data_IF_440851931131
#
_entry.id   IF_440851931131
#
_cell.length_a   1.000
_cell.length_b   1.000
_cell.length_c   1.000
_cell.angle_alpha   90.00
_cell.angle_beta   90.00
_cell.angle_gamma   90.00
#
_symmetry.space_group_name_H-M   'P 1'
#
loop_
_entity.id
_entity.type
_entity.pdbx_description
1 polymer ?
#
# COMPACT_ATOMS: atom_id res chain seq x y z
N UNK A 1 17.55 -7.76 19.84
CA UNK A 1 17.77 -8.01 18.29
C UNK A 1 17.11 -6.78 17.72
N UNK A 2 17.92 -6.25 16.84
CA UNK A 2 17.55 -5.14 16.11
C UNK A 2 16.83 -5.72 14.42
N UNK A 3 14.99 -5.36 14.08
CA UNK A 3 14.71 -5.60 13.21
C UNK A 3 14.58 -4.79 11.88
N UNK A 4 14.92 -5.58 10.68
CA UNK A 4 14.58 -5.20 9.58
C UNK A 4 13.61 -5.73 8.73
N UNK A 5 13.10 -6.46 9.72
CA UNK A 5 11.55 -7.36 8.90
C UNK A 5 10.81 -7.01 8.22
N UNK A 6 9.96 -5.88 8.65
CA UNK A 6 8.80 -5.36 8.16
C UNK A 6 9.00 -3.55 8.70
N UNK A 7 7.79 -3.09 8.65
CA UNK A 7 7.32 -1.86 8.95
C UNK A 7 6.66 -1.51 9.54
N UNK A 8 6.35 -2.60 10.61
CA UNK A 8 4.87 -3.04 11.49
C UNK A 8 5.43 -3.31 12.69
N UNK A 9 6.49 -3.27 12.93
CA UNK A 9 6.83 -3.44 14.35
C UNK A 9 7.13 -3.28 15.83
N UNK A 10 6.80 -1.99 15.27
CA UNK A 10 6.69 -1.03 16.40
C UNK A 10 5.20 -0.96 16.57
N UNK A 11 4.68 -0.67 17.63
CA UNK A 11 3.14 0.68 17.89
C UNK A 11 2.97 1.74 17.18
N UNK A 12 2.23 2.78 17.34
CA UNK A 12 2.00 3.61 16.88
C UNK A 12 2.70 4.80 17.47
N UNK A 13 2.47 5.58 16.61
CA UNK A 13 3.78 7.21 16.96
C UNK A 13 3.26 8.23 18.18
N UNK A 14 4.01 8.00 19.15
CA UNK A 14 3.81 8.82 20.47
C UNK A 14 2.49 9.39 20.45
N UNK A 15 2.77 10.68 19.43
CA UNK A 15 1.14 11.39 19.06
C UNK A 15 -0.27 11.03 19.35
N UNK A 16 -0.42 9.65 18.30
CA UNK A 16 -1.46 8.90 18.20
C UNK A 16 -1.81 8.23 19.68
N UNK A 17 -1.17 7.86 20.75
CA UNK A 17 -0.94 7.24 21.80
C UNK A 17 -1.11 8.36 23.05
N UNK A 18 -0.89 9.24 22.79
CA UNK A 18 -1.11 10.64 23.66
C UNK A 18 -2.68 10.89 22.97
N UNK A 19 -3.25 11.11 21.91
CA UNK A 19 -4.53 11.29 21.16
C UNK A 19 -5.62 10.56 22.02
N UNK A 20 -5.31 9.60 22.05
CA UNK A 20 -6.08 8.31 22.19
C UNK A 20 -6.52 8.18 23.77
N UNK A 21 -5.01 8.56 24.85
CA UNK A 21 -5.57 8.15 26.17
C UNK A 21 -6.16 9.81 26.54
N UNK A 22 -5.74 11.09 25.68
CA UNK A 22 -6.59 12.28 26.38
C UNK A 22 -8.22 12.01 25.58
N UNK A 23 -8.32 11.72 24.73
CA UNK A 23 -10.03 11.04 24.46
C UNK A 23 -10.59 10.29 24.88
N UNK A 24 -10.13 9.43 25.73
CA UNK A 24 -10.19 7.56 25.90
C UNK A 24 -11.94 8.12 26.78
N UNK A 25 -12.04 9.05 27.55
CA UNK A 25 -13.65 9.40 28.37
C UNK A 25 -14.39 9.99 27.66
N UNK A 26 -13.98 10.45 26.56
CA UNK A 26 -15.00 11.19 25.55
C UNK A 26 -15.96 10.73 25.27
N UNK A 27 -17.57 10.78 25.56
CA UNK A 27 -18.45 9.97 24.12
C UNK A 27 -18.92 10.57 23.40
N UNK A 28 -18.75 9.65 22.15
CA UNK A 28 -19.31 9.90 20.84
C UNK A 28 -20.01 9.15 20.51
N UNK A 29 -20.38 9.42 18.96
CA UNK A 29 -21.17 8.40 17.82
C UNK A 29 -20.38 7.46 17.53
N UNK A 30 -21.17 6.01 17.80
CA UNK A 30 -20.42 4.78 17.26
C UNK A 30 -20.42 5.09 15.47
N UNK A 31 -19.32 4.07 14.89
CA UNK A 31 -19.10 3.46 13.71
C UNK A 31 -18.42 4.35 12.92
N UNK A 32 -17.82 5.35 13.19
CA UNK A 32 -17.04 6.43 12.17
C UNK A 32 -17.69 7.72 12.22
N UNK A 33 -18.96 7.94 12.46
CA UNK A 33 -19.78 9.26 12.05
C UNK A 33 -19.44 10.08 13.01
N UNK A 34 -18.20 9.70 14.25
CA UNK A 34 -17.58 11.02 15.34
C UNK A 34 -17.08 12.21 14.75
N UNK A 35 -16.98 13.22 15.72
CA UNK A 35 -16.10 14.16 14.89
C UNK A 35 -14.36 14.02 14.93
N UNK A 36 -14.00 13.15 15.30
CA UNK A 36 -12.03 12.35 15.12
C UNK A 36 -12.41 11.95 13.42
N UNK A 37 -13.57 11.15 13.12
CA UNK A 37 -13.53 10.56 12.07
C UNK A 37 -13.68 11.77 10.94
N UNK A 38 -14.59 12.93 11.24
CA UNK A 38 -14.88 13.73 10.27
C UNK A 38 -13.67 14.82 9.89
N UNK A 39 -12.85 14.93 11.19
CA UNK A 39 -11.89 16.31 10.84
C UNK A 39 -11.02 15.29 10.01
N UNK A 40 -10.80 13.70 10.32
CA UNK A 40 -9.59 13.60 9.53
C UNK A 40 -10.03 12.98 8.29
N UNK A 41 -11.49 12.67 7.51
CA UNK A 41 -12.04 12.51 6.49
C UNK A 41 -11.38 14.05 5.71
N UNK A 42 -11.75 14.97 6.48
CA UNK A 42 -11.95 17.08 5.71
C UNK A 42 -10.00 17.00 5.97
N UNK A 43 -8.92 16.33 6.69
CA UNK A 43 -7.87 16.66 6.32
C UNK A 43 -7.21 15.88 5.27
N UNK A 44 -8.01 14.74 5.11
CA UNK A 44 -7.24 13.79 3.76
C UNK A 44 -7.94 14.21 2.77
N UNK A 45 -8.96 15.07 2.50
CA UNK A 45 -9.84 15.26 1.14
C UNK A 45 -8.86 16.58 1.12
N UNK A 46 -8.49 17.36 1.88
CA UNK A 46 -7.53 18.77 1.74
C UNK A 46 -6.27 18.19 0.60
N UNK A 47 -5.63 17.37 1.56
CA UNK A 47 -4.21 17.12 1.27
C UNK A 47 -4.58 16.53 -0.43
N UNK A 48 -5.48 15.30 -1.01
CA UNK A 48 -5.67 14.74 -2.21
C UNK A 48 -6.58 15.72 -3.21
N UNK A 49 -6.18 16.71 -2.52
CA UNK A 49 -7.20 18.33 -3.49
C UNK A 49 -8.89 17.62 -3.83
N UNK A 50 -9.15 16.93 -3.38
CA UNK A 50 -10.73 16.01 -3.60
C UNK A 50 -11.54 16.23 -2.54
N UNK A 51 -12.46 17.66 -2.85
CA UNK A 51 -13.60 17.85 -1.60
C UNK A 51 -14.38 16.69 -2.00
N UNK A 52 -14.97 16.86 -2.94
CA UNK A 52 -15.90 15.62 -3.32
C UNK A 52 -15.66 13.98 -2.99
N UNK A 53 -14.52 13.95 -2.46
CA UNK A 53 -13.97 12.18 -2.35
C UNK A 53 -15.15 11.46 -0.72
N UNK A 54 -15.49 10.42 -0.84
CA UNK A 54 -15.57 9.56 0.49
C UNK A 54 -14.62 8.96 0.84
N UNK A 55 -14.41 9.38 2.22
CA UNK A 55 -13.04 8.89 3.08
C UNK A 55 -13.77 7.71 3.94
N UNK A 56 -13.68 6.62 4.06
CA UNK A 56 -13.60 5.66 5.07
C UNK A 56 -12.14 4.80 5.46
N UNK A 57 -12.60 4.66 6.43
CA UNK A 57 -11.79 3.47 7.82
C UNK A 57 -11.61 2.49 7.69
N UNK A 58 -10.63 1.42 7.62
CA UNK A 58 -10.62 0.42 7.51
C UNK A 58 -9.70 -0.61 8.30
N UNK A 59 -9.59 -1.65 8.84
CA UNK A 59 -8.69 -1.89 10.25
C UNK A 59 -7.33 -2.40 9.37
N UNK A 60 -7.05 -2.38 8.19
CA UNK A 60 -5.83 -3.50 7.52
C UNK A 60 -6.24 -3.38 5.87
N UNK A 61 -4.75 -3.56 5.31
CA UNK A 61 -4.87 -3.52 4.01
C UNK A 61 -5.48 -4.99 3.30
N UNK A 62 -5.58 -5.72 3.44
CA UNK A 62 -6.36 -7.19 2.60
C UNK A 62 -8.24 -6.84 3.12
N UNK A 63 -8.62 -6.59 4.39
CA UNK A 63 -9.45 -6.03 4.54
C UNK A 63 -10.15 -4.59 2.97
N UNK A 64 -9.33 -4.06 3.20
CA UNK A 64 -9.57 -2.92 2.25
C UNK A 64 -9.80 -3.27 1.01
N UNK A 65 -9.19 -4.23 0.66
CA UNK A 65 -8.37 -4.83 -0.66
C UNK A 65 -10.08 -5.71 -0.96
N UNK A 66 -10.41 -6.71 -0.17
CA UNK A 66 -11.13 -7.44 -0.69
C UNK A 66 -13.01 -6.44 -0.35
N UNK A 67 -12.54 -5.64 0.23
CA UNK A 67 -13.84 -5.11 0.55
C UNK A 67 -14.25 -4.31 -1.02
N UNK A 68 -13.34 -3.45 -1.04
CA UNK A 68 -13.14 -2.28 -2.37
C UNK A 68 -13.61 -3.50 -3.61
N UNK A 69 -12.56 -4.39 -3.65
CA UNK A 69 -13.13 -5.07 -4.84
C UNK A 69 -14.65 -6.03 -4.92
N UNK A 70 -15.23 -6.18 -4.08
CA UNK A 70 -16.61 -6.72 -4.05
C UNK A 70 -17.64 -6.07 -3.67
N UNK A 71 -17.34 -5.34 -3.55
CA UNK A 71 -18.40 -3.77 -3.47
C UNK A 71 -18.54 -3.46 -4.92
N UNK A 72 -17.61 -3.18 -5.73
CA UNK A 72 -17.40 -2.77 -6.99
C UNK A 72 -17.69 -3.84 -8.20
N UNK A 73 -17.14 -4.92 -7.99
CA UNK A 73 -17.32 -6.04 -9.09
C UNK A 73 -18.70 -7.06 -8.96
N UNK A 74 -19.12 -7.09 -9.83
CA UNK A 74 -20.58 -8.34 -10.10
C UNK A 74 -19.94 -9.51 -9.96
N UNK A 75 -20.85 -10.40 -9.80
CA UNK A 75 -19.98 -12.00 -9.97
C UNK A 75 -19.76 -12.92 -10.48
N UNK A 76 -19.70 -12.75 -12.11
CA UNK A 76 -18.66 -12.77 -13.21
C UNK A 76 -17.42 -11.46 -13.77
N UNK A 77 -17.52 -10.92 -12.78
CA UNK A 77 -16.11 -9.99 -13.21
C UNK A 77 -15.06 -10.14 -12.19
N UNK A 78 -14.07 -9.86 -12.32
CA UNK A 78 -12.25 -10.07 -12.16
C UNK A 78 -11.71 -8.90 -11.87
N UNK A 79 -10.23 -8.60 -11.21
CA UNK A 79 -9.85 -7.61 -10.50
C UNK A 79 -8.12 -8.10 -11.53
N UNK A 80 -7.69 -7.16 -12.89
CA UNK A 80 -6.17 -7.35 -13.59
C UNK A 80 -5.41 -6.62 -12.06
N UNK A 81 -4.36 -7.62 -12.11
CA UNK A 81 -2.92 -6.59 -11.40
C UNK A 81 -1.43 -7.16 -11.56
N UNK A 82 -0.65 -6.83 -11.74
CA UNK A 82 0.50 -7.26 -11.53
C UNK A 82 0.76 -8.88 -10.97
N UNK A 83 1.56 -9.80 -11.62
CA UNK A 83 1.81 -11.25 -10.95
C UNK A 83 2.11 -11.42 -9.67
N UNK A 84 2.65 -10.24 -9.26
CA UNK A 84 3.36 -9.77 -7.84
C UNK A 84 2.95 -9.07 -6.91
N UNK A 85 1.42 -9.03 -7.59
CA UNK A 85 0.43 -8.03 -6.61
C UNK A 85 -0.11 -8.72 -5.35
N UNK A 86 0.03 -7.92 -4.11
CA UNK A 86 -0.35 -7.92 -2.99
C UNK A 86 -1.78 -8.82 -3.03
N UNK A 87 -3.05 -8.77 -3.51
CA UNK A 87 -4.05 -9.61 -3.79
C UNK A 87 -3.86 -10.80 -4.59
N UNK A 88 -2.64 -11.25 -5.34
CA UNK A 88 -2.53 -12.60 -5.82
C UNK A 88 -2.10 -13.40 -4.81
N UNK A 89 -1.16 -12.80 -4.23
CA UNK A 89 0.27 -13.98 -3.66
C UNK A 89 0.48 -13.64 -2.35
N UNK A 90 -0.04 -12.40 -1.35
CA UNK A 90 0.03 -12.50 -0.18
C UNK A 90 -1.42 -12.56 0.74
N UNK A 91 -2.36 -12.39 -0.04
CA UNK A 91 -3.95 -12.52 1.19
C UNK A 91 -4.56 -13.92 1.46
N UNK A 92 -3.57 -15.00 0.42
CA UNK A 92 -4.82 -16.31 1.61
C UNK A 92 -6.10 -16.24 0.69
N UNK A 93 -5.98 -16.17 -0.85
CA UNK A 93 -7.17 -15.60 -1.29
C UNK A 93 -8.23 -15.34 -0.80
N UNK A 94 -8.08 -14.24 -0.55
CA UNK A 94 -9.00 -13.06 -0.04
C UNK A 94 -10.16 -12.78 -0.80
N UNK A 95 -9.68 -12.15 -1.78
CA UNK A 95 -10.24 -11.83 -3.37
C UNK A 95 -11.68 -12.99 -3.83
N UNK A 96 -11.02 -14.14 -4.45
CA UNK A 96 -11.80 -14.99 -4.45
C UNK A 96 -12.43 -15.92 -3.54
N UNK A 97 -12.60 -15.77 -2.21
CA UNK A 97 -12.97 -15.83 -1.24
C UNK A 97 -14.67 -15.13 -1.11
N UNK A 98 -14.22 -13.69 -1.62
CA UNK A 98 -15.49 -12.87 -1.96
C UNK A 98 -16.32 -13.45 -3.60
N UNK A 99 -15.87 -14.42 -4.40
CA UNK A 99 -16.66 -15.03 -5.41
C UNK A 99 -15.42 -14.11 -6.72
N UNK A 100 -14.69 -13.36 -6.73
CA UNK A 100 -14.08 -12.72 -7.86
C UNK A 100 -12.98 -13.24 -8.14
N UNK A 101 -12.68 -13.24 -9.06
CA UNK A 101 -11.18 -13.71 -9.75
C UNK A 101 -10.23 -12.67 -9.69
N UNK A 102 -8.76 -13.03 -9.47
CA UNK A 102 -7.64 -12.07 -9.81
C UNK A 102 -7.32 -12.87 -11.38
N UNK A 103 -7.07 -11.70 -11.95
CA UNK A 103 -6.88 -11.65 -13.24
C UNK A 103 -5.00 -11.03 -13.30
N UNK A 104 -3.53 -12.26 -12.96
CA UNK A 104 -2.61 -11.78 -12.75
C UNK A 104 -1.83 -11.22 -13.91
N UNK A 105 -1.31 -10.93 -14.10
CA UNK A 105 -0.80 -10.20 -15.58
C UNK A 105 1.39 -10.26 -15.46
N UNK A 106 2.07 -10.97 -16.22
CA UNK A 106 3.39 -10.73 -15.84
C UNK A 106 3.66 -9.32 -15.92
N UNK A 107 4.48 -9.32 -15.06
CA UNK A 107 4.75 -7.84 -14.39
C UNK A 107 6.25 -7.58 -14.40
N UNK A 108 6.95 -6.26 -15.03
CA UNK A 108 8.30 -5.95 -14.81
C UNK A 108 8.82 -4.89 -13.81
N UNK A 109 9.84 -5.58 -12.74
CA UNK A 109 9.78 -5.37 -11.78
C UNK A 109 8.79 -4.12 -10.74
N UNK A 110 7.69 -5.40 -10.52
CA UNK A 110 6.26 -5.51 -10.09
C UNK A 110 5.35 -4.34 -10.69
N UNK A 111 5.63 -4.25 -12.08
CA UNK A 111 4.36 -3.00 -12.72
C UNK A 111 3.96 -3.64 -13.38
N UNK A 112 2.61 -3.28 -14.33
CA UNK A 112 1.95 -3.55 -15.33
C UNK A 112 1.93 -2.05 -16.12
N UNK A 113 1.83 -2.12 -17.57
CA UNK A 113 1.68 -1.29 -18.48
C UNK A 113 -0.27 -0.87 -18.94
N UNK A 114 0.03 0.45 -19.05
CA UNK A 114 -1.51 0.32 -19.75
C UNK A 114 -1.46 -0.40 -21.53
N UNK A 115 -0.41 -0.51 -21.85
CA UNK A 115 -0.55 -1.33 -23.47
C UNK A 115 -0.60 -2.56 -22.62
N UNK A 116 -0.30 -3.33 -21.46
CA UNK A 116 -1.00 -4.92 -21.45
C UNK A 116 -2.06 -5.00 -21.04
N UNK A 117 -2.64 -3.89 -20.17
CA UNK A 117 -3.78 -3.74 -19.75
C UNK A 117 -4.60 -3.71 -20.90
N UNK A 118 -4.77 -2.93 -21.71
CA UNK A 118 -5.54 -2.82 -23.00
C UNK A 118 -5.09 -4.01 -23.92
N UNK A 119 -3.85 -4.13 -24.48
CA UNK A 119 -3.89 -6.09 -24.74
C UNK A 119 -4.87 -7.21 -24.31
N UNK A 120 -4.54 -6.90 -22.84
CA UNK A 120 -5.88 -8.25 -22.04
C UNK A 120 -7.35 -8.12 -21.98
N UNK A 121 -7.68 -6.36 -22.38
CA UNK A 121 -9.07 -6.55 -22.36
C UNK A 121 -9.53 -6.53 -24.16
N UNK A 122 -8.51 -5.88 -25.08
CA UNK A 122 -9.13 -6.49 -26.69
C UNK A 122 -9.00 -8.06 -26.81
N UNK A 123 -7.78 -8.57 -26.20
CA UNK A 123 -8.28 -10.15 -26.12
C UNK A 123 -9.29 -10.89 -25.27
N UNK A 124 -9.83 -10.20 -24.32
CA UNK A 124 -11.68 -10.71 -23.89
C UNK A 124 -11.91 -10.50 -24.90
N UNK A 125 -12.50 -9.34 -25.19
CA UNK A 125 -13.74 -8.37 -26.52
C UNK A 125 -13.48 -9.55 -27.95
N UNK A 126 -12.46 -9.76 -28.19
CA UNK A 126 -12.53 -10.76 -29.21
C UNK A 126 -12.70 -11.72 -29.47
N UNK A 127 -12.58 -12.67 -28.44
CA UNK A 127 -13.13 -13.60 -27.90
C UNK A 127 -14.45 -14.39 -28.10
N UNK A 128 -15.32 -14.89 -29.35
CA UNK A 128 -16.33 -15.17 -29.60
C UNK A 128 -16.95 -15.77 -28.12
N UNK A 129 -15.83 -16.79 -27.39
CA UNK A 129 -16.92 -17.51 -26.04
C UNK A 129 -16.49 -16.91 -25.21
N UNK A 130 -16.37 -15.22 -25.08
CA UNK A 130 -15.94 -14.17 -23.84
C UNK A 130 -16.81 -14.52 -22.46
N UNK A 131 -17.95 -15.08 -22.74
CA UNK A 131 -19.44 -15.17 -22.05
C UNK A 131 -19.07 -16.06 -20.81
N UNK A 132 -18.14 -17.28 -21.53
CA UNK A 132 -17.46 -18.54 -20.84
C UNK A 132 -16.40 -18.19 -19.53
N UNK A 133 -15.42 -17.09 -19.93
CA UNK A 133 -14.56 -16.53 -19.04
C UNK A 133 -15.00 -15.28 -18.53
N UNK A 134 -14.09 -15.13 -17.14
CA UNK A 134 -14.35 -14.32 -16.21
C UNK A 134 -14.22 -12.69 -17.20
N UNK A 135 -14.54 -11.75 -16.80
CA UNK A 135 -14.72 -10.34 -17.59
C UNK A 135 -13.93 -9.48 -17.00
N UNK A 136 -13.18 -8.74 -17.30
CA UNK A 136 -11.64 -7.74 -16.61
C UNK A 136 -12.98 -6.66 -16.68
N UNK A 137 -13.07 -6.54 -15.38
CA UNK A 137 -13.57 -4.82 -15.00
C UNK A 137 -12.69 -4.17 -14.48
N UNK A 138 -11.62 -4.48 -12.95
CA UNK A 138 -11.02 -3.54 -12.28
C UNK A 138 -9.64 -3.89 -12.75
N UNK A 139 -8.94 -2.67 -12.59
CA UNK A 139 -7.32 -2.81 -12.55
C UNK A 139 -6.89 -2.61 -11.41
N UNK A 140 -6.14 -3.42 -10.54
CA UNK A 140 -5.70 -3.10 -9.49
C UNK A 140 -3.97 -2.75 -9.57
N UNK A 141 -3.17 -1.89 -8.75
CA UNK A 141 -1.95 -1.57 -8.72
C UNK A 141 -1.49 -0.74 -7.11
N UNK A 142 -0.25 -1.30 -6.84
CA UNK A 142 0.51 -0.66 -5.99
C UNK A 142 1.05 0.05 -5.87
N UNK A 143 1.33 1.02 -5.36
CA UNK A 143 1.99 2.42 -5.00
C UNK A 143 2.53 2.76 -3.67
N UNK A 144 3.98 2.41 -3.35
CA UNK A 144 4.91 1.90 -4.33
C UNK A 144 4.66 0.40 -4.22
N UNK A 145 5.06 -0.25 -5.40
CA UNK A 145 5.42 -2.26 -5.43
C UNK A 145 5.91 -2.79 -4.67
N UNK A 146 5.15 -4.00 -4.51
CA UNK A 146 5.46 -4.86 -3.39
C UNK A 146 7.16 -5.30 -3.44
N UNK A 147 8.19 -4.97 -4.71
CA UNK A 147 8.98 -4.83 -5.06
C UNK A 147 9.82 -3.30 -4.66
N UNK A 148 9.30 -2.54 -4.11
CA UNK A 148 10.05 -1.20 -3.79
C UNK A 148 10.33 -0.33 -4.85
N UNK A 149 9.23 -0.64 -6.04
CA UNK A 149 9.39 0.31 -7.24
C UNK A 149 8.07 1.48 -7.11
N UNK A 150 8.24 2.51 -8.24
CA UNK A 150 7.71 3.95 -7.76
C UNK A 150 6.78 3.73 -9.57
N UNK A 151 5.76 3.94 -9.80
CA UNK A 151 4.87 4.25 -10.82
C UNK A 151 5.33 5.71 -11.33
N UNK A 152 5.75 5.93 -12.18
CA UNK A 152 6.10 7.88 -12.58
C UNK A 152 4.38 8.19 -12.81
N UNK A 153 4.31 9.47 -12.86
CA UNK A 153 3.10 10.15 -13.17
C UNK A 153 2.75 9.89 -14.75
N UNK A 154 3.65 9.69 -15.43
CA UNK A 154 3.25 9.61 -16.91
C UNK A 154 2.82 7.59 -16.47
N UNK A 155 3.41 7.04 -16.22
CA UNK A 155 3.01 5.67 -16.10
C UNK A 155 1.38 5.44 -15.32
N UNK A 156 1.79 6.38 -14.24
CA UNK A 156 0.00 6.40 -13.83
C UNK A 156 -1.47 6.82 -14.80
N UNK A 157 -1.11 8.18 -15.06
CA UNK A 157 -1.81 8.67 -15.99
C UNK A 157 -2.09 8.05 -17.68
N UNK A 158 -1.04 7.33 -17.63
CA UNK A 158 -1.59 6.25 -18.86
C UNK A 158 -2.11 5.12 -18.58
N UNK A 159 -2.01 4.41 -17.23
CA UNK A 159 -2.96 3.21 -16.86
C UNK A 159 -4.40 4.08 -16.67
N UNK A 160 -4.42 5.59 -16.26
CA UNK A 160 -5.96 5.98 -16.09
C UNK A 160 -6.72 6.02 -17.40
N UNK A 161 -5.90 6.84 -18.44
CA UNK A 161 -6.31 6.87 -19.57
C UNK A 161 -7.11 5.52 -20.00
N UNK A 162 -6.01 4.55 -20.16
CA UNK A 162 -6.53 3.15 -20.46
C UNK A 162 -7.40 2.38 -20.05
N UNK A 163 -7.49 2.61 -18.26
CA UNK A 163 -8.67 2.10 -17.87
C UNK A 163 -10.17 2.94 -18.55
N UNK A 164 -10.25 4.27 -18.57
CA UNK A 164 -11.15 5.04 -18.73
C UNK A 164 -11.71 4.71 -20.36
N UNK A 165 -10.82 4.19 -21.05
CA UNK A 165 -10.96 4.07 -22.19
C UNK A 165 -12.37 2.98 -22.81
N UNK A 166 -11.39 1.28 -21.59
CA UNK A 166 -11.67 0.32 -21.49
C UNK A 166 -13.08 -0.15 -20.79
N UNK A 167 -13.74 1.40 -20.20
CA UNK A 167 -14.76 1.28 -18.73
C UNK A 167 -14.11 0.48 -17.67
N UNK A 168 -12.69 0.22 -17.37
CA UNK A 168 -12.46 -0.23 -16.48
C UNK A 168 -12.20 0.42 -15.16
N UNK A 169 -12.28 0.27 -13.96
CA UNK A 169 -11.92 0.99 -12.88
C UNK A 169 -10.37 0.87 -12.32
N UNK A 170 -10.03 1.89 -12.23
CA UNK A 170 -8.33 1.97 -11.15
C UNK A 170 -8.65 2.02 -10.00
N UNK A 171 -8.07 1.01 -9.32
CA UNK A 171 -8.23 0.92 -7.63
C UNK A 171 -6.65 0.91 -7.33
N UNK A 172 -6.08 1.62 -6.94
CA UNK A 172 -4.73 2.05 -6.33
C UNK A 172 -4.32 1.77 -4.52
N UNK A 173 -3.98 0.75 -4.37
CA UNK A 173 -3.02 0.06 -3.09
C UNK A 173 -2.08 0.86 -2.95
N UNK A 174 -2.41 1.56 -1.75
CA UNK A 174 -1.08 2.46 -0.59
C UNK A 174 -0.60 2.29 0.47
N UNK A 175 -0.79 0.86 0.67
CA UNK A 175 -0.24 0.81 2.25
C UNK A 175 0.85 1.01 2.30
N UNK A 176 1.71 1.46 1.75
CA UNK A 176 3.08 2.33 1.95
C UNK A 176 3.27 3.59 1.16
N UNK A 177 2.01 4.04 1.36
CA UNK A 177 1.39 5.28 0.27
C UNK A 177 2.76 6.79 1.05
N UNK A 178 2.97 6.77 2.11
CA UNK A 178 3.75 7.83 2.49
C UNK A 178 5.42 7.31 1.81
N UNK A 179 5.88 6.39 2.21
CA UNK A 179 6.55 5.73 1.62
C UNK A 179 7.36 6.46 0.31
N UNK A 180 6.43 6.06 -0.61
CA UNK A 180 6.34 6.49 -2.44
C UNK A 180 6.30 8.14 -2.51
N UNK A 181 5.44 8.43 -1.67
CA UNK A 181 5.79 10.24 -1.64
C UNK A 181 6.56 10.64 -1.59
N UNK A 182 7.40 10.22 -0.18
CA UNK A 182 8.80 10.81 0.38
C UNK A 182 10.06 10.37 -0.32
N UNK A 183 9.90 9.30 -1.38
CA UNK A 183 11.35 8.51 -2.21
C UNK A 183 11.89 9.46 -3.17
N UNK A 184 13.27 9.58 -2.97
CA UNK A 184 13.89 10.35 -3.73
C UNK A 184 13.44 9.89 -5.68
N UNK A 185 13.13 11.05 -6.20
CA UNK A 185 12.98 11.04 -7.98
C UNK A 185 11.48 10.55 -7.89
N UNK A 186 10.87 10.65 -6.95
CA UNK A 186 9.19 10.60 -7.38
C UNK A 186 8.46 12.32 -7.79
N UNK A 187 7.69 11.61 -9.10
CA UNK A 187 6.69 13.11 -9.09
C UNK A 187 5.30 12.79 -9.41
N UNK A 188 5.02 11.46 -8.70
CA UNK A 188 3.61 11.42 -8.03
C UNK A 188 3.52 11.74 -6.80
N UNK A 189 1.86 12.73 -6.81
CA UNK A 189 1.48 13.39 -5.25
C UNK A 189 0.30 12.95 -5.01
N UNK A 190 -0.40 13.06 -3.97
CA UNK A 190 -2.01 12.70 -3.74
C UNK A 190 -2.66 13.52 -4.20
N UNK A 191 -2.87 14.19 -5.20
CA UNK A 191 -3.63 14.78 -6.07
C UNK A 191 -3.59 14.51 -7.45
N UNK A 192 -2.65 14.22 -7.67
CA UNK A 192 -2.21 13.20 -9.20
C UNK A 192 -3.20 11.39 -8.68
N UNK A 193 -2.83 11.16 -8.14
CA UNK A 193 -3.33 9.55 -7.32
C UNK A 193 -4.77 9.97 -7.29
N UNK A 194 -5.60 10.72 -6.84
CA UNK A 194 -6.69 11.41 -6.76
C UNK A 194 -7.52 11.56 -7.90
N UNK A 195 -7.01 12.19 -8.61
CA UNK A 195 -7.38 12.42 -9.87
C UNK A 195 -7.42 11.11 -11.17
N UNK A 196 -6.27 10.25 -10.85
CA UNK A 196 -6.26 8.74 -11.93
C UNK A 196 -6.82 8.14 -11.20
N UNK A 197 -7.25 7.99 -10.10
CA UNK A 197 -7.94 6.62 -9.99
C UNK A 197 -9.26 6.93 -8.97
N UNK A 198 -9.92 5.79 -9.62
CA UNK A 198 -11.65 5.74 -9.09
C UNK A 198 -11.68 5.67 -7.50
N UNK A 199 -10.71 4.44 -7.32
CA UNK A 199 -11.08 4.38 -5.35
C UNK A 199 -9.20 4.19 -5.03
N UNK A 200 -8.66 4.63 -4.28
CA UNK A 200 -7.55 4.51 -3.41
C UNK A 200 -7.18 4.37 -1.77
N UNK A 201 -6.51 3.83 -1.53
CA UNK A 201 -6.70 4.04 -0.21
C UNK A 201 -5.21 4.65 0.33
N UNK A 202 -4.94 5.63 1.71
CA UNK A 202 -3.66 5.53 2.27
C UNK A 202 -3.39 4.49 3.37
N UNK A 203 -2.12 4.42 3.11
CA UNK A 203 -1.64 3.32 4.55
C UNK A 203 -1.72 3.95 5.61
N UNK A 204 -2.04 3.60 6.39
CA UNK A 204 -2.03 4.29 8.30
C UNK A 204 -0.94 2.99 9.11
N UNK A 205 -1.31 1.61 8.80
CA UNK A 205 -0.80 0.63 9.65
C UNK A 205 0.79 0.60 9.67
N UNK A 206 1.28 0.76 8.45
CA UNK A 206 2.90 0.70 8.39
C UNK A 206 3.58 2.04 8.37
N UNK A 207 2.71 3.38 8.32
CA UNK A 207 3.35 4.73 8.44
C UNK A 207 2.40 5.10 9.63
N UNK A 208 3.08 4.77 10.94
CA UNK A 208 2.92 4.86 12.16
C UNK A 208 1.44 5.45 12.73
N UNK A 209 0.44 4.61 12.40
CA UNK A 209 -0.60 4.09 13.09
C UNK A 209 -0.50 2.48 13.46
N UNK A 210 -1.12 2.54 14.82
CA UNK A 210 -1.86 1.14 15.41
C UNK A 210 -2.28 0.20 14.24
N UNK A 211 -2.66 0.73 13.63
CA UNK A 211 -3.24 -0.09 12.48
C UNK A 211 -4.69 1.05 11.83
N UNK A 212 -4.90 0.49 10.64
CA UNK A 212 -6.28 1.32 9.50
C UNK A 212 -5.78 1.76 7.98
N UNK A 213 -6.15 1.89 7.52
CA UNK A 213 -6.43 1.96 6.28
C UNK A 213 -7.18 3.00 5.93
N UNK A 214 -7.20 4.10 5.12
CA UNK A 214 -7.78 5.65 4.60
C UNK A 214 -8.30 5.08 3.02
N UNK A 215 -9.55 4.66 2.83
CA UNK A 215 -9.77 4.71 1.50
C UNK A 215 -10.51 5.51 0.82
N UNK A 216 -9.94 6.21 0.13
CA UNK A 216 -10.74 7.05 -0.76
C UNK A 216 -11.65 6.85 -2.07
N UNK A 217 -12.35 7.14 -2.13
CA UNK A 217 -13.66 6.95 -3.69
C UNK A 217 -13.71 7.99 -3.56
N UNK A 218 -13.13 8.41 -5.55
CA UNK A 218 -13.42 9.45 -5.94
C UNK A 218 -14.39 9.45 -7.17
N UNK A 219 -14.93 8.13 -7.49
CA UNK A 219 -15.74 8.26 -8.63
C UNK A 219 -17.12 7.83 -7.97
N UNK A 220 -18.05 8.94 -8.07
CA UNK A 220 -18.98 9.36 -7.84
C UNK A 220 -20.50 7.95 -8.00
N UNK A 221 -19.65 6.51 -8.32
CA UNK A 221 -20.49 5.69 -9.16
C UNK A 221 -20.48 4.83 -8.11
N UNK A 222 -19.51 4.72 -7.66
CA UNK A 222 -18.64 3.76 -6.70
C UNK A 222 -18.83 4.17 -5.30
N UNK A 223 -19.67 5.53 -4.86
CA UNK A 223 -20.21 5.58 -3.39
C UNK A 223 -21.58 5.42 -2.79
N UNK A 224 -22.36 4.95 -3.33
CA UNK A 224 -23.50 4.56 -3.09
C UNK A 224 -23.28 3.21 -2.38
N UNK A 225 -23.85 2.57 -1.34
CA UNK A 225 -24.03 1.67 -0.78
C UNK A 225 -22.52 0.79 -0.24
N UNK A 226 -21.58 1.69 -0.29
CA UNK A 226 -20.05 1.29 0.29
C UNK A 226 -20.04 0.96 1.54
N UNK A 227 -20.60 1.57 2.41
CA UNK A 227 -20.53 1.64 4.16
C UNK A 227 -21.68 0.25 4.48
N UNK A 228 -22.39 0.03 3.71
CA UNK A 228 -23.13 -1.72 3.69
C UNK A 228 -21.95 -2.65 3.27
N UNK A 229 -21.35 -2.69 2.55
CA UNK A 229 -20.24 -3.66 2.34
C UNK A 229 -18.88 -3.58 4.02
N UNK A 230 -19.14 -2.31 3.98
CA UNK A 230 -17.45 -2.08 5.10
C UNK A 230 -18.41 -3.27 6.38
N UNK A 231 -19.73 -2.46 6.23
CA UNK A 231 -20.18 -3.77 7.78
C UNK A 231 -20.51 -4.95 7.66
N UNK A 232 -21.11 -5.59 6.38
CA UNK A 232 -20.89 -7.02 5.94
C UNK A 232 -19.38 -7.59 5.89
N UNK A 233 -18.15 -7.31 6.20
CA UNK A 233 -17.10 -7.25 6.12
C UNK A 233 -16.32 -7.29 7.17
N UNK A 234 -17.29 -6.66 8.38
CA UNK A 234 -16.76 -6.86 9.55
C UNK A 234 -15.58 -5.35 9.75
N UNK A 235 -15.57 -4.38 8.89
CA UNK A 235 -14.60 -3.24 8.58
C UNK A 235 -15.49 -2.15 9.64
N UNK A 236 -16.29 -2.12 9.71
CA UNK A 236 -17.29 -1.00 10.64
C UNK A 236 -17.62 -1.01 11.74
N UNK A 237 -16.06 -0.78 12.78
CA UNK A 237 -15.99 -0.49 14.47
C UNK A 237 -16.71 0.22 15.03
N UNK A 238 -17.71 -0.38 16.04
CA UNK A 238 -18.43 0.53 16.56
C UNK A 238 -17.94 1.44 17.51
N UNK A 239 -16.49 1.62 18.13
CA UNK A 239 -15.62 2.12 18.56
C UNK A 239 -14.72 2.85 17.27
N UNK A 240 -15.58 3.21 15.93
CA UNK A 240 -14.65 3.72 14.87
C UNK A 240 -13.84 5.08 15.02
N UNK A 241 -14.21 5.83 16.15
CA UNK A 241 -13.14 6.98 16.23
C UNK A 241 -11.63 6.38 16.52
N UNK A 242 -11.56 5.33 17.13
CA UNK A 242 -9.79 5.20 16.80
C UNK A 242 -9.63 4.96 16.36
N UNK A 243 -10.54 4.70 14.56
CA UNK A 243 -9.23 4.79 13.66
C UNK A 243 -9.50 6.69 13.06
N UNK A 244 -10.53 7.35 13.79
CA UNK A 244 -10.26 8.61 12.59
C UNK A 244 -9.12 9.65 13.87
N UNK A 245 -9.52 9.23 15.07
CA UNK A 245 -7.95 9.85 16.19
C UNK A 245 -6.69 9.57 15.56
N UNK A 246 -6.34 8.15 14.58
CA UNK A 246 -5.10 8.11 14.37
C UNK A 246 -5.04 8.88 13.02
N UNK A 247 -5.82 8.82 12.03
CA UNK A 247 -5.86 9.71 10.81
C UNK A 247 -5.57 10.97 10.84
N UNK A 248 -6.73 11.53 11.77
CA UNK A 248 -6.49 13.28 12.11
C UNK A 248 -4.89 13.56 12.43
N UNK A 249 -4.48 13.02 14.07
CA UNK A 249 -3.03 12.75 14.23
C UNK A 249 -1.82 12.71 13.45
N UNK A 250 -2.19 12.07 12.00
CA UNK A 250 -1.28 12.05 10.77
C UNK A 250 -1.33 12.52 10.07
N UNK A 251 -2.45 13.86 9.62
CA UNK A 251 -2.91 14.57 8.76
C UNK A 251 -2.89 15.53 9.12
N UNK A 252 -3.37 16.10 10.27
CA UNK A 252 -3.55 18.02 10.57
C UNK A 252 -2.48 18.68 10.91
N UNK A 253 -1.10 18.35 10.97
CA UNK A 253 0.56 18.85 10.75
C UNK A 253 1.16 18.27 9.78
N UNK A 254 0.56 17.24 8.88
CA UNK A 254 1.67 17.04 8.12
C UNK A 254 2.68 15.70 9.14
N UNK A 255 2.53 15.14 9.83
CA UNK A 255 3.34 14.25 10.54
C UNK A 255 3.59 13.26 9.82
N UNK A 256 2.33 12.32 8.85
CA UNK A 256 1.84 11.49 8.18
C UNK A 256 3.17 11.58 6.78
N UNK A 257 3.53 12.68 6.23
CA UNK A 257 4.81 12.98 5.74
C UNK A 257 6.04 13.21 6.25
N UNK A 258 6.21 13.88 7.48
CA UNK A 258 7.41 13.58 7.89
C UNK A 258 8.18 12.56 8.29
N UNK A 259 7.32 11.59 8.77
CA UNK A 259 7.67 10.23 9.42
C UNK A 259 7.61 9.70 8.12
N UNK A 260 7.11 9.46 7.20
CA UNK A 260 7.96 8.56 5.53
C UNK A 260 8.76 9.17 5.34
N UNK A 261 9.20 10.76 5.27
CA UNK A 261 10.74 10.72 5.12
C UNK A 261 11.95 10.17 6.23
N UNK A 262 11.47 10.47 7.27
CA UNK A 262 12.42 9.57 7.92
C UNK A 262 12.19 8.30 7.60
N UNK A 263 11.67 7.15 7.41
CA UNK A 263 11.66 6.26 7.04
C UNK A 263 12.64 6.22 5.63
N UNK A 264 12.64 6.83 4.92
CA UNK A 264 13.48 6.96 3.62
C UNK A 264 14.68 7.50 3.51
N UNK A 265 14.74 8.12 4.09
CA UNK A 265 16.37 8.55 4.54
C UNK A 265 17.26 7.55 5.48
N UNK A 266 16.49 7.13 6.54
CA UNK A 266 17.16 5.81 6.85
C UNK A 266 17.52 4.50 5.88
N UNK A 267 16.30 4.43 5.16
CA UNK A 267 16.45 3.20 4.06
C UNK A 267 17.56 4.12 2.97
N UNK A 268 17.74 4.75 2.36
CA UNK A 268 19.15 5.59 1.81
C UNK A 268 20.00 5.62 2.53
N UNK A 269 20.04 5.52 3.37
CA UNK A 269 21.43 5.84 4.34
C UNK A 269 22.09 4.17 4.34
N UNK A 270 20.96 3.18 4.36
CA UNK A 270 21.15 1.78 4.20
C UNK A 270 21.81 1.71 2.97
N UNK A 271 21.02 2.28 1.92
CA UNK A 271 21.25 1.49 0.82
C UNK A 271 22.61 1.89 0.10
N UNK A 272 23.19 3.41 0.63
CA UNK A 272 24.07 4.04 0.00
C UNK A 272 25.61 3.36 1.02
N UNK A 273 25.37 2.52 2.26
CA UNK A 273 26.42 2.04 3.12
C UNK A 273 26.51 0.42 2.40
N UNK A 274 25.85 -0.05 2.28
CA UNK A 274 25.64 -1.47 1.51
C UNK A 274 26.32 -1.34 0.29
N UNK A 275 25.78 -0.20 -0.83
CA UNK A 275 26.44 0.44 -2.37
C UNK A 275 28.26 0.21 -1.52
N UNK A 276 28.54 0.98 -0.38
CA UNK A 276 30.25 1.63 -0.67
C UNK A 276 30.58 0.13 -0.19
N UNK A 277 30.01 -1.03 0.39
CA UNK A 277 30.68 -1.97 0.81
C UNK A 277 30.53 -3.31 0.13
N UNK A 278 29.63 -2.96 -1.61
CA UNK A 278 29.69 -3.50 -2.71
C UNK A 278 29.09 -4.88 -2.88
N UNK A 279 27.87 -4.87 -1.88
CA UNK A 279 26.82 -5.76 -1.95
C UNK A 279 25.92 -5.32 -3.25
N UNK A 280 25.22 -6.10 -3.96
CA UNK A 280 24.62 -6.04 -5.14
C UNK A 280 23.41 -6.00 -4.52
N UNK A 281 22.62 -5.57 -5.41
CA UNK A 281 21.09 -5.16 -5.44
C UNK A 281 20.17 -5.79 -6.53
N UNK A 282 19.56 -6.70 -5.82
CA UNK A 282 18.22 -7.51 -6.73
C UNK A 282 17.37 -6.50 -7.28
N UNK A 283 16.53 -5.77 -6.87
CA UNK A 283 16.51 -4.39 -6.91
C UNK A 283 16.53 -3.16 -6.81
N UNK A 284 16.43 -2.15 -7.47
CA UNK A 284 17.46 -0.65 -7.05
C UNK A 284 15.69 0.15 -6.21
N UNK A 285 15.72 0.02 -5.26
CA UNK A 285 14.93 0.73 -4.84
C UNK A 285 14.97 1.90 -3.98
N UNK A 286 14.09 2.79 -4.46
CA UNK A 286 14.34 3.76 -3.86
C UNK A 286 13.44 4.57 -2.63
N UNK A 287 12.76 2.98 -2.10
CA UNK A 287 11.61 3.29 -1.22
C UNK A 287 11.90 2.45 0.38
N UNK A 288 11.24 2.31 1.09
CA UNK A 288 11.80 2.20 2.29
C UNK A 288 11.93 0.27 2.64
N UNK A 289 12.03 -0.66 1.55
CA UNK A 289 12.36 -1.77 1.16
C UNK A 289 13.49 -1.34 0.22
N UNK A 290 14.26 -2.34 1.14
CA UNK A 290 15.70 -2.66 0.09
C UNK A 290 15.87 -4.18 0.26
N UNK A 291 16.25 -4.17 -1.43
CA UNK A 291 16.64 -5.92 -1.58
C UNK A 291 17.98 -6.44 -2.12
N UNK A 292 18.63 -7.04 -1.32
CA UNK A 292 19.93 -7.40 -1.23
C UNK A 292 20.51 -8.96 -1.47
N UNK A 293 21.78 -9.44 -2.08
CA UNK A 293 22.13 -10.60 -2.62
C UNK A 293 22.75 -10.39 -1.65
N UNK A 294 23.34 -11.70 -0.59
CA UNK A 294 23.85 -12.07 0.22
C UNK A 294 23.80 -13.97 0.13
N UNK A 295 25.38 -14.10 0.03
CA UNK A 295 25.97 -15.55 0.69
C UNK A 295 25.16 -15.63 1.67
N UNK A 296 24.65 -17.15 1.69
CA UNK A 296 24.29 -17.73 2.22
C UNK A 296 24.99 -18.35 3.68
N UNK A 297 25.95 -18.19 4.03
CA UNK A 297 26.90 -18.00 5.33
C UNK A 297 26.82 -17.06 5.73
N UNK A 298 27.10 -15.76 4.85
CA UNK A 298 26.64 -14.34 5.70
C UNK A 298 25.09 -14.21 6.17
N UNK A 299 23.98 -15.08 5.65
CA UNK A 299 23.02 -14.64 6.06
C UNK A 299 22.78 -15.36 7.36
N UNK A 300 23.69 -16.59 7.46
CA UNK A 300 23.06 -17.13 8.75
C UNK A 300 23.90 -16.08 9.94
N UNK A 301 24.76 -15.54 9.35
CA UNK A 301 25.92 -14.55 10.93
C UNK A 301 24.57 -13.67 10.42
N UNK A 302 24.08 -12.59 9.75
CA UNK A 302 23.21 -11.15 10.13
C UNK A 302 22.19 -11.82 10.52
N UNK A 303 21.55 -13.19 10.71
CA UNK A 303 20.71 -13.82 11.36
C UNK A 303 20.55 -13.82 12.80
N UNK A 304 21.64 -13.76 13.77
CA UNK A 304 22.02 -14.16 15.03
C UNK A 304 21.80 -12.70 15.96
N UNK A 305 22.06 -11.27 15.20
CA UNK A 305 21.95 -9.91 15.76
C UNK A 305 20.69 -9.04 14.88
N UNK A 306 20.32 -9.93 13.99
CA UNK A 306 19.42 -8.91 12.92
C UNK A 306 18.33 -9.67 12.54
N UNK A 307 17.02 -9.43 12.58
CA UNK A 307 15.92 -10.12 12.05
C UNK A 307 15.65 -9.28 10.43
N UNK A 308 15.76 -9.76 9.10
CA UNK A 308 15.90 -9.26 8.11
C UNK A 308 14.66 -10.72 7.57
N UNK A 309 14.17 -10.79 6.25
CA UNK A 309 13.35 -11.31 5.77
C UNK A 309 14.26 -11.33 4.26
N UNK A 310 14.08 -13.40 4.65
CA UNK A 310 14.25 -13.83 3.48
C UNK A 310 12.99 -13.32 2.33
N UNK A 311 13.52 -13.42 0.96
CA UNK A 311 12.99 -12.66 -0.34
C UNK A 311 12.51 -13.75 -0.97
N UNK A 312 13.84 -14.44 -1.58
CA UNK A 312 13.98 -15.82 -2.39
C UNK A 312 15.12 -16.11 -2.30
N UNK A 313 15.98 -17.39 -3.28
CA UNK A 313 16.44 -17.80 -3.81
C UNK A 313 17.22 -17.15 -5.03
N UNK A 314 18.50 -16.78 -4.88
CA UNK A 314 19.34 -16.21 -6.05
C UNK A 314 20.24 -17.18 -7.02
N UNK A 315 20.79 -17.74 -6.53
CA UNK A 315 21.67 -19.05 -7.54
C UNK A 315 21.81 -20.23 -5.85
N UNK A 316 22.53 -20.96 -6.22
CA UNK A 316 22.94 -21.95 -5.33
C UNK A 316 23.51 -21.93 -4.17
N UNK A 317 24.07 -20.69 -4.10
CA UNK A 317 24.89 -20.53 -2.59
C UNK A 317 24.36 -18.33 -2.06
N UNK A 318 23.76 -18.15 -2.86
CA UNK A 318 23.13 -16.62 -3.09
C UNK A 318 21.38 -16.69 -2.76
N UNK A 319 20.97 -16.03 -1.33
CA UNK A 319 20.03 -15.81 -1.81
C UNK A 319 19.48 -13.99 -1.28
N UNK A 320 18.46 -13.89 -1.56
CA UNK A 320 17.71 -12.86 -2.15
C UNK A 320 16.95 -12.12 -0.09
N UNK A 321 17.40 -11.26 -0.09
CA UNK A 321 16.85 -10.52 1.85
C UNK A 321 16.19 -9.33 1.20
N UNK A 322 15.23 -9.20 1.85
CA UNK A 322 14.39 -7.88 1.90
C UNK A 322 15.18 -7.49 3.31
N UNK A 323 15.22 -5.54 3.41
CA UNK A 323 15.30 -4.99 4.55
C UNK A 323 14.10 -4.04 4.56
N UNK A 324 13.78 -3.64 5.86
CA UNK A 324 12.98 -2.90 5.78
C UNK A 324 13.21 -1.46 6.41
N UNK A 325 13.20 -0.35 6.81
CA UNK A 325 13.11 0.68 7.43
C UNK A 325 11.21 1.30 7.71
N UNK A 326 11.45 1.95 8.58
CA UNK A 326 9.97 2.60 9.09
C UNK A 326 10.44 3.70 9.01
N UNK A 327 9.23 4.20 10.07
CA UNK A 327 9.22 5.45 10.77
C UNK A 327 9.77 5.91 11.80
N UNK A 328 10.11 4.35 12.57
CA UNK A 328 10.39 4.47 13.76
C UNK A 328 12.01 4.01 13.82
N UNK A 329 12.43 3.89 12.72
CA UNK A 329 14.09 3.27 12.36
C UNK A 329 14.42 4.38 12.95
N UNK A 330 15.68 3.35 13.73
CA UNK A 330 17.01 4.56 14.36
C UNK A 330 17.76 4.39 13.88
N UNK A 331 18.52 5.75 13.45
CA UNK A 331 19.65 5.86 12.85
C UNK A 331 21.45 5.38 13.00
N UNK A 332 21.11 4.72 14.60
CA UNK A 332 21.71 4.21 15.41
C UNK A 332 21.93 2.57 15.29
N UNK A 333 20.90 2.24 14.67
CA UNK A 333 20.61 0.57 14.51
C UNK A 333 20.83 0.27 12.65
N UNK A 334 20.92 1.43 12.36
CA UNK A 334 21.54 0.92 10.71
C UNK A 334 22.57 1.64 10.37
N UNK A 335 23.52 2.40 11.26
CA UNK A 335 25.25 2.79 11.47
C UNK A 335 25.30 0.91 12.09
N UNK A 336 24.89 0.35 13.01
CA UNK A 336 25.25 -0.73 13.24
C UNK A 336 25.81 -1.68 12.74
N UNK A 337 24.20 -1.88 11.48
CA UNK A 337 23.76 -3.43 10.79
C UNK A 337 25.16 -2.57 9.64
N UNK A 338 25.02 -1.18 9.51
CA UNK A 338 26.24 -1.36 8.44
C UNK A 338 27.64 -1.36 8.61
N UNK A 339 27.88 -1.56 9.83
CA UNK A 339 29.22 -2.22 10.54
C UNK A 339 29.63 -3.46 10.44
N UNK A 340 28.83 -4.36 10.94
CA UNK A 340 28.26 -5.81 10.87
C UNK A 340 28.27 -6.38 9.34
N UNK A 341 27.97 -5.69 8.07
CA UNK A 341 28.01 -6.05 7.14
C UNK A 341 29.17 -5.98 6.42
#
# INVERSE_FOLDING_TARGET
MILFTSDYTEGAHPRIIEKLAETNMEQTVGYGEDPYCEAAREAIKKVCDAPDADVHFLVGGTQTNFTVISSILRPFQGVICADSGHINVHETGAVEATGHKVLALPSKEGKITGQQIKEYFDLHWSDESREHIVQPKMVYISHPTEVGTLYTKNELENISTVCKECGLYLFLDGARMGYGLMAPGTDVTLPDIAKCCDVFYIGGTKVGALFGEAVAITNPCLKQDFRYCIKQKGGMLAKGRLLGVQFLELFKDGLYFEISKHAIDMAMLLKDGLKEKGYEFFMDSDTNQQFIIVEDAKLQEIRQKYGVTYQERYDETHSVIRLCTSWATKEENVKAFLQDM
#
